data_IF_227161324845
#
_entry.id   IF_227161324845
#
_cell.length_a   1.000
_cell.length_b   1.000
_cell.length_c   1.000
_cell.angle_alpha   90.00
_cell.angle_beta   90.00
_cell.angle_gamma   90.00
#
_symmetry.space_group_name_H-M   'P 1'
#
loop_
_entity.id
_entity.type
_entity.pdbx_description
1 polymer ?
#
# COMPACT_ATOMS: atom_id res chain seq x y z
N UNK A 1 24.58 -19.48 -5.10
CA UNK A 1 24.22 -18.33 -5.16
C UNK A 1 24.33 -17.32 -5.06
N UNK A 2 24.61 -16.41 -5.51
CA UNK A 2 25.27 -14.80 -5.01
C UNK A 2 23.98 -14.11 -4.71
N UNK A 3 23.93 -13.18 -3.80
CA UNK A 3 22.79 -12.13 -3.36
C UNK A 3 23.36 -10.83 -3.30
N UNK A 4 22.91 -9.85 -3.93
CA UNK A 4 23.13 -8.75 -3.86
C UNK A 4 22.55 -7.76 -3.05
N UNK A 5 22.76 -6.92 -2.00
CA UNK A 5 22.00 -6.31 -1.73
C UNK A 5 21.90 -4.68 -1.68
N UNK A 6 20.68 -4.16 -1.96
CA UNK A 6 21.01 -2.68 -2.41
C UNK A 6 20.39 -1.42 -1.08
N UNK A 7 21.54 -0.86 -0.89
CA UNK A 7 21.00 0.37 0.06
C UNK A 7 20.70 1.73 -0.96
N UNK A 8 19.50 1.93 -0.83
CA UNK A 8 18.65 2.96 -2.44
C UNK A 8 18.82 4.48 -1.66
N UNK A 9 19.35 5.21 -2.17
CA UNK A 9 19.40 6.73 -2.06
C UNK A 9 18.97 7.70 -3.17
N UNK A 10 18.88 8.86 -3.51
CA UNK A 10 17.72 9.61 -4.19
C UNK A 10 19.38 9.75 -6.06
N UNK A 11 20.79 9.49 -5.21
CA UNK A 11 21.51 10.39 -6.10
C UNK A 11 22.48 9.10 -6.17
N UNK A 12 22.65 8.16 -5.43
CA UNK A 12 23.16 6.74 -5.70
C UNK A 12 22.87 5.69 -5.19
N UNK A 13 23.25 4.78 -5.70
CA UNK A 13 22.59 3.17 -4.76
C UNK A 13 23.87 2.45 -4.40
N UNK A 14 24.00 1.76 -3.19
CA UNK A 14 25.26 1.02 -2.79
C UNK A 14 24.47 -0.84 -2.95
N UNK A 15 25.85 -1.14 -3.35
CA UNK A 15 25.06 -2.71 -3.50
C UNK A 15 26.28 -3.23 -3.10
N UNK A 16 25.75 -4.79 -2.11
CA UNK A 16 27.19 -5.15 -1.54
C UNK A 16 26.88 -6.99 -2.05
N UNK A 17 27.40 -7.25 -2.51
CA UNK A 17 27.72 -8.84 -3.15
C UNK A 17 27.91 -9.74 -1.43
N UNK A 18 27.06 -11.05 -1.62
CA UNK A 18 27.15 -11.86 -0.59
C UNK A 18 27.30 -13.69 -0.97
N UNK A 19 27.76 -14.34 -0.02
CA UNK A 19 27.70 -15.52 -0.58
C UNK A 19 26.63 -16.19 0.32
N UNK A 20 25.95 -17.41 0.11
CA UNK A 20 24.63 -18.02 0.97
C UNK A 20 25.23 -18.32 2.13
N UNK A 21 26.61 -18.01 2.59
CA UNK A 21 26.94 -18.17 4.04
C UNK A 21 26.92 -16.28 4.93
N UNK A 22 26.61 -15.12 4.09
CA UNK A 22 26.58 -14.08 4.01
C UNK A 22 27.96 -12.87 4.46
N UNK A 23 28.81 -14.13 3.81
CA UNK A 23 30.33 -13.24 3.65
C UNK A 23 30.21 -12.41 2.46
N UNK A 24 30.46 -11.04 2.88
CA UNK A 24 30.73 -10.30 2.11
C UNK A 24 32.10 -10.41 0.71
N UNK A 25 31.31 -10.74 -0.46
CA UNK A 25 32.73 -10.30 -1.69
C UNK A 25 32.53 -9.34 -2.50
N UNK A 26 31.80 -8.39 -2.18
CA UNK A 26 32.08 -7.06 -2.93
C UNK A 26 31.36 -6.16 -2.88
N UNK A 27 31.36 -4.80 -2.92
CA UNK A 27 30.27 -3.77 -3.31
C UNK A 27 30.83 -2.93 -4.46
N UNK A 28 29.43 -2.24 -4.84
CA UNK A 28 29.68 -1.18 -5.67
C UNK A 28 29.04 -0.15 -5.50
N UNK A 29 29.35 1.58 -5.80
CA UNK A 29 28.58 2.41 -5.64
C UNK A 29 28.27 3.42 -6.75
N UNK A 30 26.82 3.26 -7.50
CA UNK A 30 26.74 3.57 -8.72
C UNK A 30 25.59 4.54 -8.83
N UNK A 31 25.49 5.68 -9.50
CA UNK A 31 24.53 7.08 -9.54
C UNK A 31 23.16 6.46 -9.79
N UNK A 32 22.11 6.77 -9.40
CA UNK A 32 20.25 6.22 -9.59
C UNK A 32 19.64 6.34 -10.18
N UNK A 33 20.22 6.29 -11.93
CA UNK A 33 20.28 6.26 -13.16
C UNK A 33 20.37 5.36 -13.71
N UNK A 34 19.28 4.65 -14.95
CA UNK A 34 19.13 3.52 -15.60
C UNK A 34 20.93 3.08 -15.80
N UNK A 35 21.66 3.86 -16.33
CA UNK A 35 22.98 3.84 -16.90
C UNK A 35 24.06 3.08 -15.51
N UNK A 36 23.62 3.53 -14.51
CA UNK A 36 24.34 3.33 -13.31
C UNK A 36 23.50 1.74 -13.05
N UNK A 37 22.58 1.61 -12.99
CA UNK A 37 21.86 0.36 -12.92
C UNK A 37 22.19 -0.77 -13.46
N UNK A 38 22.52 -0.43 -15.22
CA UNK A 38 23.47 -1.29 -15.87
C UNK A 38 24.62 -1.62 -15.82
N UNK A 39 25.41 -0.56 -15.01
CA UNK A 39 26.85 -0.94 -14.59
C UNK A 39 26.65 -1.55 -13.40
N UNK A 40 26.55 -1.67 -12.43
CA UNK A 40 26.01 -2.55 -11.59
C UNK A 40 25.71 -3.88 -12.43
N UNK A 41 24.84 -4.44 -12.81
CA UNK A 41 24.61 -5.49 -13.37
C UNK A 41 25.80 -5.94 -14.05
N UNK A 42 26.68 -5.18 -15.17
CA UNK A 42 27.29 -5.87 -15.29
C UNK A 42 28.56 -6.18 -14.45
N UNK A 43 28.92 -5.10 -13.28
CA UNK A 43 29.69 -5.97 -12.56
C UNK A 43 29.66 -6.98 -11.86
N UNK A 44 28.05 -7.13 -11.76
CA UNK A 44 28.07 -8.37 -10.51
C UNK A 44 27.75 -9.92 -11.41
N UNK A 45 27.83 -9.77 -12.60
CA UNK A 45 28.15 -10.87 -13.47
C UNK A 45 29.03 -11.10 -14.05
N UNK A 46 30.31 -9.88 -14.10
CA UNK A 46 31.55 -10.22 -14.54
C UNK A 46 32.32 -10.96 -12.92
N UNK A 47 31.80 -10.25 -12.07
CA UNK A 47 32.91 -11.22 -10.75
C UNK A 47 32.12 -12.27 -10.06
N UNK A 48 30.81 -12.45 -10.57
CA UNK A 48 30.15 -13.36 -9.76
C UNK A 48 29.42 -14.75 -10.26
N UNK A 49 28.80 -13.95 -12.27
CA UNK A 49 28.30 -15.28 -12.96
C UNK A 49 26.72 -14.78 -12.73
N UNK A 50 26.49 -15.42 -13.50
CA UNK A 50 24.88 -15.14 -14.23
C UNK A 50 23.80 -15.31 -12.84
N UNK A 51 23.82 -16.37 -11.58
CA UNK A 51 23.27 -16.99 -11.09
C UNK A 51 23.03 -16.10 -9.73
N UNK A 52 22.03 -14.76 -10.31
CA UNK A 52 22.12 -13.53 -8.92
C UNK A 52 20.80 -13.28 -8.72
N UNK A 53 20.47 -13.20 -7.28
CA UNK A 53 19.51 -12.54 -6.55
C UNK A 53 19.41 -10.87 -6.11
N UNK A 54 18.86 -10.43 -6.57
CA UNK A 54 18.86 -8.73 -5.89
C UNK A 54 17.68 -8.57 -5.03
N UNK A 55 18.04 -8.22 -3.94
CA UNK A 55 17.61 -8.04 -2.57
C UNK A 55 17.45 -6.90 -2.34
N UNK A 56 16.50 -5.91 -2.45
CA UNK A 56 16.25 -4.21 -2.33
C UNK A 56 15.45 -4.07 -0.57
N UNK A 57 15.63 -3.43 0.03
CA UNK A 57 14.78 -2.75 1.05
C UNK A 57 13.12 -2.22 -0.03
N UNK A 58 12.21 -2.54 0.98
CA UNK A 58 10.91 -2.51 0.70
C UNK A 58 10.48 -0.85 0.73
N UNK A 59 11.20 -0.60 -0.02
CA UNK A 59 10.69 1.53 0.16
C UNK A 59 10.24 1.46 -1.08
N UNK A 60 8.94 1.58 -1.57
CA UNK A 60 8.62 1.40 -2.85
C UNK A 60 8.58 3.25 -3.53
N UNK A 61 8.81 3.98 -3.14
CA UNK A 61 9.19 5.49 -3.77
C UNK A 61 10.37 5.44 -4.10
N UNK A 62 11.31 4.69 -3.09
CA UNK A 62 12.88 5.24 -3.58
C UNK A 62 13.24 3.88 -4.68
N UNK A 63 13.05 3.05 -4.34
CA UNK A 63 13.63 1.41 -5.00
C UNK A 63 12.84 1.41 -6.37
N UNK A 64 11.68 2.10 -6.79
CA UNK A 64 10.76 1.84 -8.14
C UNK A 64 11.52 1.66 -9.31
N UNK A 65 12.53 2.56 -9.93
CA UNK A 65 13.17 3.19 -10.51
C UNK A 65 14.37 1.46 -10.76
N UNK A 66 14.98 1.59 -10.11
CA UNK A 66 16.39 0.84 -9.55
C UNK A 66 15.38 -1.12 -9.90
N UNK A 67 14.52 -1.24 -9.63
CA UNK A 67 13.67 -2.48 -9.31
C UNK A 67 13.16 -2.65 -10.73
N UNK A 68 12.48 -1.49 -11.41
CA UNK A 68 12.45 -1.47 -12.64
C UNK A 68 13.12 -1.92 -13.89
N UNK A 69 14.49 -1.26 -13.74
CA UNK A 69 15.81 -1.49 -14.66
C UNK A 69 16.19 -2.60 -14.42
N UNK A 70 16.28 -3.48 -13.41
CA UNK A 70 16.92 -4.45 -12.73
C UNK A 70 16.06 -5.63 -13.29
N UNK A 71 14.49 -5.61 -12.92
CA UNK A 71 13.63 -6.24 -14.55
C UNK A 71 14.17 -6.55 -15.36
N UNK A 72 13.68 -5.14 -15.89
CA UNK A 72 14.35 -4.91 -17.19
C UNK A 72 15.68 -5.82 -18.02
N UNK A 73 16.69 -5.63 -16.75
CA UNK A 73 18.02 -6.45 -17.43
C UNK A 73 17.69 -7.94 -17.10
N UNK A 74 16.60 -8.03 -16.97
CA UNK A 74 16.39 -9.78 -16.94
C UNK A 74 17.26 -10.14 -15.39
N UNK A 75 16.54 -9.47 -14.45
CA UNK A 75 17.03 -9.75 -12.90
C UNK A 75 16.03 -10.70 -11.94
N UNK A 76 16.51 -11.24 -11.51
CA UNK A 76 15.78 -11.82 -10.02
C UNK A 76 15.63 -10.64 -9.07
N UNK A 77 14.73 -10.16 -8.55
CA UNK A 77 14.35 -9.00 -7.20
C UNK A 77 13.94 -9.61 -6.45
N UNK A 78 14.09 -9.23 -5.00
CA UNK A 78 13.27 -9.74 -4.03
C UNK A 78 13.25 -8.26 -3.06
N UNK A 79 11.98 -7.94 -2.48
CA UNK A 79 11.58 -7.29 -2.00
C UNK A 79 12.11 -7.40 -0.33
N UNK A 80 12.80 -6.82 0.58
CA UNK A 80 12.55 -7.31 1.86
C UNK A 80 12.26 -6.46 2.56
N UNK A 81 11.32 -6.39 3.77
CA UNK A 81 11.12 -5.79 4.63
C UNK A 81 11.69 -4.92 5.20
N UNK A 82 11.76 -3.89 5.60
CA UNK A 82 12.21 -3.02 6.17
C UNK A 82 12.75 -3.36 8.10
N UNK A 83 11.52 -4.18 8.88
CA UNK A 83 11.57 -4.56 9.71
C UNK A 83 12.68 -6.05 10.17
N UNK A 84 12.70 -6.57 9.12
CA UNK A 84 13.82 -7.85 9.19
C UNK A 84 15.28 -7.26 8.45
N UNK A 85 15.74 -6.45 7.92
CA UNK A 85 16.61 -5.60 7.63
C UNK A 85 17.18 -4.79 8.86
N UNK A 86 16.51 -4.16 9.39
CA UNK A 86 16.26 -3.54 11.22
C UNK A 86 16.97 -4.52 11.96
N UNK A 87 16.09 -5.71 11.88
CA UNK A 87 16.67 -6.81 12.74
C UNK A 87 17.97 -7.83 12.54
N UNK A 88 18.21 -7.27 11.56
CA UNK A 88 19.44 -7.64 10.42
C UNK A 88 20.74 -7.09 11.18
N UNK A 89 20.36 -5.88 10.62
CA UNK A 89 21.57 -5.00 11.33
C UNK A 89 21.81 -4.56 12.88
N UNK A 90 21.05 -4.99 13.62
CA UNK A 90 20.80 -5.13 15.00
C UNK A 90 21.35 -6.04 15.72
N UNK A 91 21.62 -7.39 14.98
CA UNK A 91 21.90 -8.88 15.49
C UNK A 91 23.54 -8.90 15.01
N UNK A 92 23.69 -7.83 14.25
CA UNK A 92 25.44 -7.81 13.12
C UNK A 92 26.95 -7.33 14.68
N UNK A 93 27.64 -7.98 14.30
CA UNK A 93 28.59 -7.58 15.40
C UNK A 93 29.31 -6.28 15.11
N UNK A 94 29.28 -5.85 14.05
CA UNK A 94 29.52 -4.14 13.73
C UNK A 94 28.53 -3.31 13.95
N UNK A 95 28.80 -2.63 14.43
CA UNK A 95 27.93 -1.59 15.04
C UNK A 95 28.55 0.04 13.83
N UNK A 96 27.46 0.83 13.25
CA UNK A 96 27.95 1.54 12.69
C UNK A 96 26.60 2.11 11.64
N UNK A 97 26.19 3.24 11.12
CA UNK A 97 25.67 3.24 9.87
C UNK A 97 26.57 3.74 8.71
N UNK A 98 26.13 2.79 7.60
CA UNK A 98 27.05 3.32 6.48
C UNK A 98 25.82 2.48 5.06
N UNK A 99 25.82 2.93 4.32
CA UNK A 99 25.44 3.15 3.15
C UNK A 99 25.92 0.95 2.58
N UNK A 100 27.22 0.66 2.64
CA UNK A 100 27.52 -0.80 2.38
C UNK A 100 26.94 -1.24 3.38
N UNK A 101 26.76 -1.01 5.09
CA UNK A 101 26.41 -1.36 6.18
C UNK A 101 25.12 -1.57 5.87
N UNK A 102 24.07 -1.13 5.42
CA UNK A 102 22.84 -1.21 5.31
C UNK A 102 22.21 -2.49 3.80
N UNK A 103 23.43 -2.01 2.90
CA UNK A 103 23.36 -2.46 1.73
C UNK A 103 23.54 -4.47 2.46
N UNK A 104 24.52 -4.17 3.28
CA UNK A 104 24.95 -5.69 3.24
C UNK A 104 24.06 -6.52 4.05
N UNK A 105 22.76 -5.00 5.13
CA UNK A 105 22.17 -6.32 6.14
C UNK A 105 20.65 -6.84 5.52
N UNK A 106 20.56 -5.99 4.22
CA UNK A 106 19.73 -6.00 3.03
C UNK A 106 19.49 -7.66 2.61
N UNK A 107 20.69 -7.81 2.13
CA UNK A 107 21.46 -9.22 1.46
C UNK A 107 21.46 -10.15 2.76
N UNK A 108 21.89 -10.20 3.62
CA UNK A 108 21.85 -10.92 4.79
C UNK A 108 20.15 -11.15 5.31
N UNK A 109 19.16 -10.40 5.23
CA UNK A 109 18.16 -10.34 5.51
C UNK A 109 17.58 -11.06 4.78
N UNK A 110 17.87 -10.73 3.16
CA UNK A 110 17.61 -11.59 2.52
C UNK A 110 17.90 -13.75 3.19
N UNK A 111 18.86 -13.66 2.97
CA UNK A 111 19.29 -15.17 3.70
C UNK A 111 18.85 -15.81 4.84
N UNK A 112 17.89 -14.52 5.46
CA UNK A 112 17.36 -15.62 6.76
C UNK A 112 16.02 -15.80 6.42
N UNK A 113 15.70 -15.40 5.60
CA UNK A 113 14.11 -15.57 4.98
C UNK A 113 13.59 -16.03 3.46
N UNK A 114 14.41 -16.76 3.09
CA UNK A 114 14.76 -16.86 1.25
C UNK A 114 13.25 -17.18 0.51
N UNK A 115 12.07 -17.50 1.52
CA UNK A 115 10.66 -17.32 1.08
C UNK A 115 9.83 -15.80 0.94
N UNK A 116 11.13 -14.77 1.14
CA UNK A 116 10.54 -13.24 0.57
C UNK A 116 10.03 -13.75 -0.88
N UNK A 117 8.85 -12.54 -0.90
CA UNK A 117 8.12 -12.37 -2.76
C UNK A 117 9.17 -12.09 -3.86
N UNK A 118 9.20 -12.52 -4.85
CA UNK A 118 9.60 -11.89 -6.04
C UNK A 118 9.10 -11.02 -6.12
N UNK A 119 10.08 -9.89 -6.36
CA UNK A 119 9.33 -8.72 -7.00
C UNK A 119 8.61 -8.79 -8.34
N UNK A 120 7.62 -8.43 -8.73
CA UNK A 120 6.67 -8.57 -10.13
C UNK A 120 6.03 -7.27 -10.90
N UNK A 121 6.11 -6.76 -11.81
CA UNK A 121 5.30 -5.54 -12.01
C UNK A 121 4.26 -5.83 -12.80
N UNK A 122 3.00 -5.74 -11.90
CA UNK A 122 1.82 -5.33 -12.56
C UNK A 122 1.54 -3.41 -12.84
N UNK A 123 1.57 -3.46 -13.79
CA UNK A 123 1.41 -1.82 -14.25
C UNK A 123 -0.11 -1.47 -14.02
N UNK A 124 -1.13 -2.41 -13.92
CA UNK A 124 -2.93 -2.18 -13.58
C UNK A 124 -2.21 -1.79 -12.02
N UNK A 125 -1.95 -2.55 -11.53
CA UNK A 125 -1.79 -2.35 -9.96
C UNK A 125 -0.95 -1.17 -9.34
N UNK A 126 0.23 -0.69 -10.68
CA UNK A 126 0.72 0.02 -10.08
C UNK A 126 -0.31 1.22 -10.63
N UNK A 127 -0.68 1.63 -11.71
CA UNK A 127 -1.52 3.04 -12.05
C UNK A 127 -2.90 3.26 -11.17
N UNK A 128 -3.07 2.14 -10.85
CA UNK A 128 -3.88 2.30 -9.90
C UNK A 128 -3.73 2.58 -8.60
N UNK A 129 -2.83 2.14 -7.97
CA UNK A 129 -2.07 3.16 -6.53
C UNK A 129 -1.85 4.41 -6.74
N UNK A 130 -0.99 4.43 -7.95
CA UNK A 130 -0.37 5.99 -7.99
C UNK A 130 -1.91 6.70 -8.12
N UNK A 131 -3.01 6.81 -8.53
CA UNK A 131 -4.33 7.38 -8.61
C UNK A 131 -5.09 7.01 -7.26
N UNK A 132 -5.52 6.59 -6.64
CA UNK A 132 -5.76 6.12 -4.83
C UNK A 132 -4.96 7.18 -4.53
N UNK A 133 -3.56 6.70 -4.07
CA UNK A 133 -2.71 7.72 -3.13
C UNK A 133 -2.54 9.00 -3.71
N UNK A 134 -2.99 9.76 -4.65
CA UNK A 134 -2.67 11.01 -5.18
C UNK A 134 -4.06 11.09 -4.29
N UNK A 135 -5.38 10.91 -4.81
CA UNK A 135 -6.57 11.32 -4.08
C UNK A 135 -6.88 11.13 -2.71
N UNK A 136 -6.11 10.12 -2.12
CA UNK A 136 -5.65 10.27 -0.66
C UNK A 136 -5.38 12.02 -0.41
N UNK A 137 -3.90 11.93 -0.67
CA UNK A 137 -3.17 12.98 -0.34
C UNK A 137 -4.38 14.32 -0.51
N UNK A 138 -5.08 14.64 -1.59
CA UNK A 138 -6.23 15.50 -1.89
C UNK A 138 -7.31 15.65 -0.82
N UNK A 139 -7.60 14.51 -0.39
CA UNK A 139 -8.38 14.31 0.40
C UNK A 139 -7.97 14.82 2.10
N UNK A 140 -7.02 14.52 2.23
CA UNK A 140 -6.34 14.80 3.51
C UNK A 140 -5.78 16.29 3.03
N UNK A 141 -5.08 17.23 2.26
CA UNK A 141 -5.58 18.28 2.45
C UNK A 141 -6.82 19.19 2.23
N UNK A 142 -7.92 18.79 2.00
CA UNK A 142 -9.11 19.26 1.60
C UNK A 142 -9.78 19.11 2.96
N UNK A 143 -9.44 18.53 3.99
CA UNK A 143 -9.83 18.13 4.80
C UNK A 143 -9.16 19.23 5.71
N UNK A 144 -8.09 19.17 5.67
CA UNK A 144 -6.93 20.39 6.83
C UNK A 144 -7.72 21.82 5.86
N UNK A 145 -8.11 22.33 4.62
CA UNK A 145 -8.39 23.49 4.52
C UNK A 145 -9.63 23.54 5.04
N UNK A 146 -10.28 22.34 4.87
CA UNK A 146 -12.01 23.10 5.61
C UNK A 146 -12.08 23.33 7.13
N UNK A 147 -11.14 22.45 7.75
CA UNK A 147 -10.63 22.54 9.44
C UNK A 147 -10.03 24.28 9.54
N UNK A 148 -9.18 24.31 8.41
CA UNK A 148 -9.22 25.78 8.90
C UNK A 148 -10.29 27.19 8.26
N UNK A 149 -10.59 26.62 7.48
CA UNK A 149 -11.96 27.78 6.66
C UNK A 149 -12.90 27.66 8.04
N UNK A 150 -13.45 26.62 8.35
CA UNK A 150 -14.52 26.60 10.14
C UNK A 150 -13.91 27.62 10.78
N UNK A 151 -12.13 27.31 11.22
CA UNK A 151 -11.98 28.36 12.46
C UNK A 151 -12.24 30.14 11.81
N UNK A 152 -12.12 30.43 10.61
CA UNK A 152 -12.43 31.72 9.92
C UNK A 152 -13.42 32.05 10.05
N UNK A 153 -14.38 31.01 9.51
CA UNK A 153 -16.32 31.41 9.98
C UNK A 153 -16.04 31.21 10.97
N UNK A 154 -15.79 30.48 12.30
CA UNK A 154 -16.17 31.04 13.71
C UNK A 154 -15.95 32.17 14.39
N UNK A 155 -14.70 32.61 13.59
CA UNK A 155 -13.82 34.17 14.47
C UNK A 155 -14.99 34.85 13.63
N UNK A 156 -15.29 34.94 12.64
CA UNK A 156 -16.18 36.14 12.20
C UNK A 156 -17.88 35.50 12.63
N UNK A 157 -18.59 34.97 12.50
CA UNK A 157 -19.58 34.59 12.86
C UNK A 157 -20.01 33.13 13.59
N UNK A 158 -20.11 32.99 15.28
CA UNK A 158 -20.14 31.43 14.76
C UNK A 158 -21.31 30.63 14.94
N UNK A 159 -22.62 31.30 14.65
CA UNK A 159 -23.36 30.46 14.51
C UNK A 159 -23.50 30.35 12.85
N UNK A 160 -22.44 30.74 11.83
CA UNK A 160 -22.73 30.61 10.62
C UNK A 160 -21.58 29.32 10.83
N UNK A 161 -20.65 28.79 11.53
CA UNK A 161 -19.60 28.02 11.20
C UNK A 161 -20.33 26.62 10.69
N UNK A 162 -19.84 26.07 9.32
CA UNK A 162 -19.95 25.06 9.14
C UNK A 162 -20.02 23.81 9.85
N UNK A 163 -21.05 22.74 9.97
CA UNK A 163 -20.55 21.11 9.74
C UNK A 163 -19.53 20.81 9.04
N UNK A 164 -18.48 20.00 9.90
CA UNK A 164 -17.75 19.17 9.40
C UNK A 164 -17.89 18.96 7.63
N UNK A 165 -19.04 18.36 7.82
CA UNK A 165 -19.11 17.21 6.08
C UNK A 165 -19.86 17.79 5.12
N UNK A 166 -20.89 19.09 5.68
CA UNK A 166 -21.54 20.03 4.87
C UNK A 166 -20.62 20.29 3.83
N UNK A 167 -19.28 20.99 3.91
CA UNK A 167 -18.69 21.64 3.02
C UNK A 167 -18.65 20.71 1.57
N UNK A 168 -18.28 19.23 1.80
CA UNK A 168 -18.54 18.45 1.06
C UNK A 168 -19.55 18.67 -0.08
N UNK A 169 -20.33 19.11 0.01
CA UNK A 169 -21.57 19.36 -0.60
C UNK A 169 -21.60 20.84 -1.55
N UNK A 170 -21.86 20.83 -2.86
CA UNK A 170 -21.13 22.21 -3.79
C UNK A 170 -22.64 23.16 -3.19
N UNK A 171 -23.52 22.62 -2.79
CA UNK A 171 -24.96 23.81 -2.22
C UNK A 171 -24.62 24.27 -0.87
N UNK A 172 -23.63 23.59 -0.01
CA UNK A 172 -22.97 24.87 1.54
C UNK A 172 -21.88 25.19 1.06
N UNK A 173 -21.32 24.93 0.08
CA UNK A 173 -19.96 25.86 -0.35
C UNK A 173 -20.42 26.77 -1.03
N UNK A 174 -21.39 26.87 -1.71
CA UNK A 174 -21.86 28.13 -2.39
C UNK A 174 -22.87 29.82 -1.56
N UNK A 175 -23.25 28.35 -0.17
CA UNK A 175 -24.38 29.25 0.93
C UNK A 175 -23.37 30.39 1.62
N UNK A 176 -22.31 29.06 1.84
CA UNK A 176 -21.16 29.96 2.51
C UNK A 176 -20.49 31.21 1.70
N UNK A 177 -20.30 30.70 0.74
CA UNK A 177 -19.81 31.90 -0.59
C UNK A 177 -20.30 33.25 -0.89
N UNK A 178 -21.69 33.12 -0.83
CA UNK A 178 -22.52 34.19 -0.82
C UNK A 178 -22.56 35.12 0.49
N UNK A 179 -22.57 34.22 1.55
CA UNK A 179 -22.55 35.20 2.45
C UNK A 179 -20.99 35.93 3.01
N UNK A 180 -19.85 34.87 2.46
CA UNK A 180 -18.81 35.68 2.71
C UNK A 180 -18.48 36.88 1.89
N UNK A 181 -19.08 37.02 0.86
CA UNK A 181 -18.97 38.24 0.32
C UNK A 181 -19.33 39.10 0.74
N UNK A 182 -20.61 39.21 1.60
CA UNK A 182 -21.07 40.20 2.44
C UNK A 182 -20.13 40.88 3.57
N UNK A 183 -19.09 40.10 3.99
CA UNK A 183 -18.27 40.46 5.37
C UNK A 183 -17.23 40.73 4.74
N UNK A 184 -16.67 42.12 4.77
CA UNK A 184 -15.50 42.65 4.76
C UNK A 184 -14.44 42.31 6.19
N UNK A 185 -13.23 42.41 5.52
CA UNK A 185 -11.88 42.59 6.07
C UNK A 185 -10.68 41.04 6.31
N UNK A 186 -9.67 41.24 6.27
CA UNK A 186 -8.54 39.97 6.11
C UNK A 186 -8.93 38.69 6.56
N UNK A 187 -9.24 38.41 7.43
CA UNK A 187 -10.19 37.43 7.90
C UNK A 187 -11.02 36.46 6.64
N UNK A 188 -12.30 37.26 6.14
CA UNK A 188 -12.91 37.20 5.39
C UNK A 188 -12.26 36.87 4.07
N UNK A 189 -11.45 37.76 3.36
CA UNK A 189 -10.77 37.54 2.73
C UNK A 189 -10.02 36.16 2.59
N UNK A 190 -9.28 35.66 3.52
CA UNK A 190 -8.44 34.25 3.75
C UNK A 190 -9.62 33.04 3.99
N UNK A 191 -10.63 33.77 4.32
CA UNK A 191 -11.95 32.92 4.17
C UNK A 191 -12.47 32.50 2.66
N UNK A 192 -12.67 33.29 2.16
CA UNK A 192 -12.81 33.31 0.85
C UNK A 192 -11.72 32.36 0.01
N UNK A 193 -10.48 32.98 0.20
CA UNK A 193 -9.82 31.70 -0.77
C UNK A 193 -9.17 30.32 -0.33
N UNK A 194 -9.87 29.87 0.67
CA UNK A 194 -9.63 28.64 1.54
C UNK A 194 -10.79 28.03 1.09
N UNK A 195 -12.10 28.76 1.01
CA UNK A 195 -13.48 28.24 0.12
C UNK A 195 -13.17 27.80 -1.57
N UNK A 196 -12.79 28.58 -2.10
CA UNK A 196 -11.97 28.48 -3.57
C UNK A 196 -11.19 27.49 -3.73
N UNK A 197 -10.09 27.30 -2.42
CA UNK A 197 -9.09 25.97 -2.59
C UNK A 197 -10.27 24.70 -2.23
N UNK A 198 -10.36 24.86 -1.18
CA UNK A 198 -12.15 23.72 -0.89
C UNK A 198 -12.46 22.94 -2.45
N UNK A 199 -13.17 24.49 -3.05
CA UNK A 199 -14.20 23.97 -4.55
C UNK A 199 -13.09 23.35 -5.29
N UNK A 200 -12.10 23.69 -5.89
CA UNK A 200 -11.14 23.26 -6.95
C UNK A 200 -10.97 21.83 -6.29
N UNK A 201 -10.48 21.65 -5.46
CA UNK A 201 -9.64 20.31 -4.75
C UNK A 201 -10.94 19.00 -4.90
N UNK A 202 -12.16 19.64 -4.65
CA UNK A 202 -13.49 18.78 -4.66
C UNK A 202 -13.38 18.01 -6.23
N UNK A 203 -13.40 19.86 -6.80
CA UNK A 203 -13.67 19.22 -8.31
C UNK A 203 -12.49 18.02 -8.89
N UNK A 204 -11.24 18.10 -8.21
CA UNK A 204 -10.46 17.23 -9.19
C UNK A 204 -9.93 16.04 -8.20
N UNK A 205 -10.86 15.67 -7.12
CA UNK A 205 -10.91 14.45 -6.13
C UNK A 205 -12.10 13.58 -7.00
N UNK A 206 -13.02 14.47 -7.53
CA UNK A 206 -14.04 13.77 -7.53
C UNK A 206 -13.63 13.53 -9.43
N UNK A 207 -13.46 13.96 -10.10
CA UNK A 207 -12.48 13.53 -11.44
C UNK A 207 -11.55 12.35 -11.30
N UNK A 208 -10.74 12.22 -10.28
CA UNK A 208 -9.82 10.93 -9.79
C UNK A 208 -10.54 9.69 -9.28
N UNK A 209 -11.80 10.43 -8.26
CA UNK A 209 -12.75 9.35 -8.37
C UNK A 209 -13.47 8.55 -9.41
N UNK A 210 -13.63 9.38 -10.41
CA UNK A 210 -14.27 8.99 -12.02
C UNK A 210 -13.30 8.04 -12.63
N UNK A 211 -12.14 8.34 -12.87
CA UNK A 211 -11.25 7.65 -13.76
C UNK A 211 -11.01 6.33 -12.77
N UNK A 212 -10.74 6.30 -11.81
CA UNK A 212 -10.33 5.28 -10.85
C UNK A 212 -11.50 3.93 -11.26
N UNK A 213 -13.06 4.52 -10.81
CA UNK A 213 -13.80 3.68 -11.32
C UNK A 213 -13.87 3.40 -12.99
N UNK A 214 -13.64 3.88 -13.75
CA UNK A 214 -13.40 3.36 -15.31
C UNK A 214 -12.61 2.10 -14.70
N UNK A 215 -11.43 2.33 -14.50
CA UNK A 215 -10.31 1.66 -14.71
C UNK A 215 -10.52 0.12 -14.02
N UNK A 216 -10.88 0.59 -12.70
CA UNK A 216 -11.31 -0.47 -11.77
C UNK A 216 -12.52 -1.54 -12.54
N UNK A 217 -13.52 -1.23 -13.38
CA UNK A 217 -14.70 -1.36 -14.05
C UNK A 217 -13.83 -2.72 -14.49
N UNK A 218 -12.62 -2.18 -15.49
CA UNK A 218 -12.13 -2.92 -16.86
C UNK A 218 -11.64 -3.83 -16.06
N UNK A 219 -10.78 -3.61 -14.82
CA UNK A 219 -9.40 -4.47 -14.30
C UNK A 219 -10.40 -5.74 -13.05
N UNK A 220 -11.43 -4.92 -12.61
CA UNK A 220 -11.56 -5.92 -11.28
C UNK A 220 -12.91 -6.24 -10.82
N UNK A 221 -13.99 -6.42 -12.00
CA UNK A 221 -15.23 -6.71 -12.46
C UNK A 221 -16.02 -7.56 -11.35
N UNK A 222 -14.87 -8.82 -10.91
CA UNK A 222 -15.34 -9.90 -9.91
C UNK A 222 -15.28 -9.22 -8.25
N UNK A 223 -14.15 -8.34 -8.27
CA UNK A 223 -13.87 -8.08 -7.23
C UNK A 223 -15.34 -6.67 -6.82
N UNK A 224 -15.45 -5.99 -7.87
CA UNK A 224 -16.86 -5.60 -7.40
C UNK A 224 -17.83 -6.07 -7.16
N UNK A 225 -18.37 -7.30 -7.51
CA UNK A 225 -19.64 -7.80 -7.37
C UNK A 225 -19.44 -7.97 -5.76
N UNK A 226 -18.42 -8.06 -5.22
CA UNK A 226 -18.27 -8.72 -3.79
C UNK A 226 -19.31 -7.18 -2.77
N UNK A 227 -20.29 -7.52 -2.47
CA UNK A 227 -21.27 -6.64 -1.16
C UNK A 227 -19.93 -5.56 -0.30
N UNK A 228 -20.48 -4.56 -0.55
CA UNK A 228 -19.46 -3.70 0.57
C UNK A 228 -18.07 -3.22 -0.40
N UNK A 229 -17.70 -3.76 -1.30
CA UNK A 229 -16.34 -3.67 -2.46
C UNK A 229 -16.89 -2.28 -3.04
N UNK A 230 -16.76 -0.66 -2.73
CA UNK A 230 -16.65 -0.13 -3.38
C UNK A 230 -15.26 0.11 -4.57
N UNK A 231 -16.05 1.19 -5.98
CA UNK A 231 -14.02 1.05 -6.87
C UNK A 231 -13.58 1.76 -6.24
N UNK A 232 -13.20 2.57 -4.90
CA UNK A 232 -12.06 2.85 -4.68
C UNK A 232 -11.54 1.90 -3.72
N UNK A 233 -12.37 1.27 -2.73
CA UNK A 233 -11.83 0.57 -2.42
C UNK A 233 -11.51 -0.58 -2.81
N UNK A 234 -12.26 -1.34 -4.11
CA UNK A 234 -11.65 -2.27 -5.51
C UNK A 234 -10.55 -1.71 -5.94
N UNK A 235 -9.97 -0.55 -6.22
CA UNK A 235 -9.19 0.18 -6.52
C UNK A 235 -7.35 0.32 -5.63
N UNK A 236 -7.72 0.52 -4.53
CA UNK A 236 -7.20 -0.17 -3.33
C UNK A 236 -6.74 -1.44 -2.82
N UNK A 237 -7.26 -2.36 -3.22
CA UNK A 237 -7.10 -3.54 -3.10
C UNK A 237 -6.07 -4.35 -4.36
N UNK A 238 -6.62 -3.70 -5.28
CA UNK A 238 -5.38 -3.91 -6.52
C UNK A 238 -4.52 -3.00 -6.52
N UNK A 239 -4.26 -1.74 -5.98
CA UNK A 239 -3.11 -1.31 -6.22
C UNK A 239 -2.42 -1.63 -5.19
N UNK A 240 -2.32 -2.07 -3.69
CA UNK A 240 -2.00 -2.40 -2.72
C UNK A 240 -1.58 -3.78 -2.55
N UNK A 241 -2.22 -4.68 -3.40
CA UNK A 241 -1.70 -5.53 -3.50
C UNK A 241 -0.43 -6.07 -4.72
N UNK A 242 -0.43 -5.34 -5.67
CA UNK A 242 1.05 -5.10 -6.31
C UNK A 242 1.22 -6.57 -6.94
N UNK A 243 0.38 -6.55 -7.67
CA UNK A 243 -0.01 -7.94 -8.35
C UNK A 243 -0.55 -9.47 -7.39
N UNK A 244 -1.62 -10.03 -7.51
CA UNK A 244 -1.99 -11.06 -6.53
C UNK A 244 -1.10 -12.34 -6.85
N UNK A 245 -0.24 -12.65 -8.14
CA UNK A 245 0.38 -13.82 -8.42
C UNK A 245 1.65 -14.27 -7.28
N UNK A 246 2.14 -12.97 -6.71
CA UNK A 246 3.14 -12.40 -5.89
C UNK A 246 2.88 -13.49 -4.40
N UNK A 247 1.74 -13.89 -4.39
CA UNK A 247 1.02 -14.39 -3.09
C UNK A 247 0.81 -15.95 -3.38
N UNK A 248 1.41 -16.79 -2.41
CA UNK A 248 1.81 -18.24 -2.63
C UNK A 248 0.41 -19.00 -2.49
N UNK A 249 0.01 -18.56 -1.26
CA UNK A 249 -1.67 -18.39 -0.71
C UNK A 249 -2.99 -17.53 -0.33
N UNK A 250 -3.60 -17.49 -0.24
CA UNK A 250 -4.80 -16.67 0.84
C UNK A 250 -4.32 -16.50 2.33
N UNK A 251 -3.23 -17.35 2.74
CA UNK A 251 -3.13 -17.25 4.02
C UNK A 251 -1.60 -15.90 3.98
N UNK A 252 -0.60 -16.06 2.73
CA UNK A 252 0.22 -15.34 2.88
C UNK A 252 -0.39 -13.87 2.68
N UNK A 253 -1.15 -13.65 1.78
CA UNK A 253 -2.33 -12.31 1.45
C UNK A 253 -2.91 -12.24 2.64
N UNK A 254 -3.73 -12.94 3.43
CA UNK A 254 -4.11 -12.43 4.77
C UNK A 254 -2.75 -11.80 5.97
N UNK A 255 -1.49 -12.67 5.39
CA UNK A 255 -0.54 -12.14 6.85
C UNK A 255 -0.40 -10.60 6.42
N UNK A 256 -0.13 -10.53 4.93
CA UNK A 256 0.33 -9.13 3.98
C UNK A 256 -0.82 -8.47 4.32
N UNK A 257 -1.49 -8.75 4.37
CA UNK A 257 -2.90 -7.41 4.77
C UNK A 257 -3.25 -7.17 6.47
N UNK A 258 -2.23 -7.90 7.15
CA UNK A 258 -2.01 -7.97 8.91
C UNK A 258 -3.17 -8.50 8.99
N UNK A 259 -4.67 -9.31 9.04
CA UNK A 259 -5.31 -10.09 9.01
C UNK A 259 -5.28 -11.13 9.55
N UNK A 260 -4.09 -12.01 9.23
CA UNK A 260 -3.73 -13.19 9.68
C UNK A 260 -4.20 -13.41 11.30
N UNK A 261 -4.57 -14.65 12.16
CA UNK A 261 -4.05 -14.75 13.52
C UNK A 261 -2.45 -15.16 13.55
N UNK A 262 -1.72 -14.81 14.60
CA UNK A 262 -0.64 -15.34 14.91
C UNK A 262 -0.38 -15.64 16.47
N UNK A 263 0.22 -16.88 16.30
CA UNK A 263 -0.12 -17.45 17.42
C UNK A 263 0.99 -16.54 18.34
N UNK A 264 0.43 -16.90 19.65
CA UNK A 264 1.32 -15.80 21.02
C UNK A 264 0.95 -16.42 22.02
N UNK A 265 1.54 -18.06 22.19
CA UNK A 265 1.32 -18.74 22.97
C UNK A 265 2.67 -19.51 23.68
N UNK A 266 2.77 -19.97 25.02
CA UNK A 266 3.53 -20.48 25.94
C UNK A 266 2.78 -21.66 26.76
N UNK A 267 3.36 -22.99 26.73
CA UNK A 267 2.69 -23.66 28.01
C UNK A 267 1.09 -23.63 28.39
N UNK A 268 0.89 -22.63 29.41
CA UNK A 268 -0.76 -22.78 30.09
C UNK A 268 -1.86 -21.69 28.79
N UNK A 269 -0.73 -21.17 28.30
CA UNK A 269 -1.63 -20.36 26.80
C UNK A 269 -1.69 -20.86 25.87
N UNK A 270 -1.61 -21.97 25.57
CA UNK A 270 -1.52 -22.85 24.84
C UNK A 270 -3.42 -22.48 23.71
N UNK A 271 -2.91 -22.14 22.25
CA UNK A 271 -3.95 -22.09 21.37
C UNK A 271 -4.18 -20.54 21.09
N UNK A 272 -3.65 -19.48 22.44
CA UNK A 272 -3.68 -18.13 22.51
C UNK A 272 -3.11 -17.06 20.78
N UNK A 273 -4.03 -16.88 20.35
CA UNK A 273 -3.62 -16.34 18.91
C UNK A 273 -4.02 -14.60 19.14
N UNK A 274 -2.94 -13.40 18.22
CA UNK A 274 -2.97 -12.61 18.36
C UNK A 274 -2.53 -11.81 16.82
N UNK A 275 -3.60 -10.70 16.58
CA UNK A 275 -2.96 -10.31 15.74
C UNK A 275 -1.59 -9.25 15.72
N UNK A 276 -1.08 -9.16 14.54
CA UNK A 276 0.17 -8.62 14.43
C UNK A 276 -0.20 -7.27 13.70
N UNK A 277 0.88 -6.22 14.34
CA UNK A 277 0.65 -4.84 14.28
C UNK A 277 1.45 -4.59 12.47
N UNK A 278 1.82 -5.75 12.28
CA UNK A 278 2.48 -5.51 10.94
C UNK A 278 1.81 -5.93 9.81
N UNK A 279 2.68 -5.37 8.94
CA UNK A 279 1.15 -5.88 7.91
C UNK A 279 0.85 -4.32 6.89
N UNK A 280 -0.10 -4.60 5.39
CA UNK A 280 0.28 -3.81 4.64
C UNK A 280 -1.30 -2.98 5.59
N UNK A 281 -1.14 -2.01 5.95
CA UNK A 281 -2.28 -0.86 6.93
C UNK A 281 -3.14 -0.24 5.48
N UNK A 282 -3.17 -0.69 4.41
CA UNK A 282 -4.27 0.47 3.80
C UNK A 282 -5.09 -0.98 3.19
N UNK A 283 -4.17 -1.95 2.88
CA UNK A 283 -5.02 -3.48 2.64
C UNK A 283 -6.18 -3.57 3.44
N UNK A 284 -5.26 -3.93 5.33
CA UNK A 284 -6.27 -3.61 6.26
C UNK A 284 -7.60 -2.92 6.09
N UNK A 285 -7.55 -1.50 5.96
CA UNK A 285 -8.14 -0.28 6.05
C UNK A 285 -9.15 -0.85 5.08
N UNK A 286 -8.48 -1.38 3.63
CA UNK A 286 -10.08 -1.45 2.85
C UNK A 286 -10.91 -2.98 3.16
N UNK A 287 -10.19 -3.71 4.04
CA UNK A 287 -10.63 -4.95 4.84
C UNK A 287 -11.64 -4.64 5.45
N UNK A 288 -11.70 -3.84 6.18
CA UNK A 288 -12.49 -3.23 7.62
C UNK A 288 -13.56 -2.45 6.87
N UNK A 289 -13.37 -1.67 6.10
CA UNK A 289 -14.95 -1.35 5.35
C UNK A 289 -15.53 -1.82 4.76
N UNK A 290 -14.76 -2.97 3.66
CA UNK A 290 -15.92 -4.32 3.51
C UNK A 290 -16.53 -5.07 4.60
N UNK A 291 -15.87 -5.10 5.42
CA UNK A 291 -16.50 -5.38 6.91
C UNK A 291 -17.54 -5.10 7.89
N UNK A 292 -17.36 -3.49 7.80
CA UNK A 292 -18.59 -2.70 8.70
C UNK A 292 -18.91 -2.60 7.16
N UNK A 293 -19.14 -2.49 6.43
CA UNK A 293 -20.62 -2.34 5.42
C UNK A 293 -20.94 -3.75 5.35
N UNK A 294 -20.82 -4.65 5.27
CA UNK A 294 -21.52 -5.93 4.84
C UNK A 294 -22.11 -6.35 6.63
N UNK A 295 -21.23 -5.98 7.33
CA UNK A 295 -22.06 -6.25 8.71
C UNK A 295 -23.55 -5.17 8.75
N UNK A 296 -23.81 -4.04 8.09
CA UNK A 296 -24.65 -3.51 8.31
C UNK A 296 -25.92 -3.75 6.83
N UNK A 297 -25.57 -4.74 6.15
CA UNK A 297 -26.46 -5.32 4.77
C UNK A 297 -26.69 -6.34 4.93
N UNK A 298 -27.93 -6.53 4.78
CA UNK A 298 -28.22 -8.28 5.49
C UNK A 298 -27.61 -9.23 3.50
N UNK A 299 -26.97 -10.60 4.32
CA UNK A 299 -26.41 -11.31 3.84
C UNK A 299 -25.39 -12.01 4.08
N UNK A 300 -24.26 -12.87 3.94
CA UNK A 300 -23.47 -13.73 4.77
C UNK A 300 -22.60 -13.45 5.38
N UNK A 301 -22.11 -11.94 5.55
CA UNK A 301 -20.96 -11.31 5.89
C UNK A 301 -21.87 -11.04 7.60
N UNK A 302 -22.96 -10.16 7.68
CA UNK A 302 -23.83 -10.00 8.47
C UNK A 302 -24.66 -11.60 9.29
N UNK A 303 -24.44 -12.17 8.59
CA UNK A 303 -24.45 -13.77 9.76
C UNK A 303 -23.82 -14.15 9.96
N UNK A 304 -22.25 -14.17 9.41
CA UNK A 304 -21.34 -14.61 10.32
C UNK A 304 -20.98 -13.58 11.15
N UNK A 305 -21.29 -12.82 11.20
CA UNK A 305 -20.65 -11.61 12.08
C UNK A 305 -21.60 -11.61 13.23
N UNK A 306 -22.53 -12.40 13.05
CA UNK A 306 -24.26 -12.26 14.43
C UNK A 306 -23.89 -13.84 14.82
N UNK A 307 -23.27 -14.78 14.07
CA UNK A 307 -22.92 -16.18 14.67
C UNK A 307 -21.47 -16.04 15.67
N UNK A 308 -20.72 -14.94 15.38
CA UNK A 308 -19.20 -14.91 16.05
C UNK A 308 -19.75 -14.02 17.59
N UNK A 309 -20.59 -13.39 17.41
CA UNK A 309 -21.11 -12.67 18.28
C UNK A 309 -21.89 -13.55 19.54
N UNK A 310 -22.59 -14.88 19.05
CA UNK A 310 -23.59 -15.58 19.71
C UNK A 310 -22.66 -16.54 20.30
N UNK A 311 -21.71 -16.65 19.71
CA UNK A 311 -20.19 -17.76 20.05
C UNK A 311 -19.51 -16.95 21.38
N UNK A 312 -19.82 -15.79 21.84
CA UNK A 312 -19.19 -14.92 22.77
C UNK A 312 -17.99 -13.97 22.35
N UNK A 313 -18.12 -13.78 20.90
CA UNK A 313 -16.88 -13.08 20.78
C UNK A 313 -17.58 -11.63 21.01
N UNK A 314 -16.15 -10.75 21.18
CA UNK A 314 -16.49 -9.28 21.45
C UNK A 314 -16.81 -8.42 20.00
N UNK A 315 -17.08 -7.88 19.76
CA UNK A 315 -17.60 -6.50 18.58
C UNK A 315 -16.14 -6.76 17.76
N UNK A 316 -14.98 -6.51 18.37
CA UNK A 316 -13.80 -6.14 17.62
C UNK A 316 -13.29 -7.45 17.38
N UNK A 317 -13.22 -8.37 18.00
CA UNK A 317 -13.44 -9.88 17.61
C UNK A 317 -13.72 -10.52 16.34
N UNK A 318 -14.58 -10.34 16.16
CA UNK A 318 -15.93 -11.05 15.45
C UNK A 318 -15.78 -10.34 14.13
N UNK A 319 -15.69 -8.74 13.72
CA UNK A 319 -15.21 -7.97 13.10
C UNK A 319 -13.64 -8.66 12.75
N UNK A 320 -12.71 -8.95 13.33
CA UNK A 320 -11.70 -9.62 12.66
C UNK A 320 -11.26 -10.83 12.25
N UNK A 321 -12.40 -11.68 12.73
CA UNK A 321 -12.78 -12.49 12.31
C UNK A 321 -13.19 -12.88 11.24
N UNK A 322 -14.31 -11.72 10.78
CA UNK A 322 -14.88 -11.62 9.33
C UNK A 322 -13.82 -11.13 8.37
N UNK A 323 -13.19 -9.82 8.40
CA UNK A 323 -12.16 -9.36 8.03
C UNK A 323 -10.90 -10.45 7.70
N UNK A 324 -10.65 -11.52 8.33
CA UNK A 324 -10.23 -12.37 8.02
C UNK A 324 -10.54 -13.72 6.45
N UNK A 325 -11.79 -14.33 6.95
CA UNK A 325 -12.97 -14.64 6.32
C UNK A 325 -12.86 -13.75 4.90
N UNK A 326 -12.83 -12.40 4.99
CA UNK A 326 -13.20 -11.35 3.90
C UNK A 326 -11.72 -11.56 2.96
N UNK A 327 -10.46 -11.63 4.05
CA UNK A 327 -9.32 -12.03 3.25
C UNK A 327 -9.01 -13.10 2.23
N UNK A 328 -9.39 -13.84 2.37
CA UNK A 328 -9.80 -15.07 1.44
C UNK A 328 -10.34 -14.96 0.45
N UNK A 329 -12.01 -14.01 0.47
CA UNK A 329 -12.73 -13.98 -0.66
C UNK A 329 -12.05 -13.00 -1.73
N UNK A 330 -11.54 -11.88 -0.72
CA UNK A 330 -10.92 -10.92 -1.70
C UNK A 330 -9.63 -11.78 -2.80
N UNK A 331 -8.75 -12.29 -2.19
CA UNK A 331 -7.74 -12.99 -2.88
C UNK A 331 -7.84 -13.92 -3.92
N UNK A 332 -9.58 -14.94 -3.68
CA UNK A 332 -9.65 -15.30 -4.60
C UNK A 332 -10.58 -14.41 -6.23
N UNK A 333 -10.88 -13.24 -5.89
CA UNK A 333 -11.46 -12.33 -6.48
C UNK A 333 -10.46 -11.97 -7.44
N UNK A 334 -9.49 -11.28 -6.71
CA UNK A 334 -7.96 -10.79 -7.44
C UNK A 334 -7.92 -11.53 -8.60
N UNK A 335 -7.53 -13.30 -8.04
CA UNK A 335 -7.15 -13.93 -8.62
C UNK A 335 -8.16 -14.49 -10.27
N UNK A 336 -9.39 -13.98 -10.12
CA UNK A 336 -10.10 -14.45 -10.57
C UNK A 336 -10.09 -13.49 -11.86
N UNK A 337 -10.12 -12.07 -11.37
CA UNK A 337 -9.89 -11.03 -12.19
C UNK A 337 -8.39 -11.02 -12.87
N UNK A 338 -7.30 -11.36 -12.29
CA UNK A 338 -5.97 -11.27 -13.01
C UNK A 338 -6.25 -12.75 -14.29
N UNK A 339 -6.52 -13.62 -13.97
CA UNK A 339 -6.71 -14.96 -14.62
C UNK A 339 -7.65 -14.20 -15.84
N UNK A 340 -8.79 -13.53 -15.65
CA UNK A 340 -9.26 -12.99 -16.84
C UNK A 340 -8.87 -11.94 -17.74
N UNK A 341 -8.13 -11.54 -17.51
CA UNK A 341 -7.31 -10.44 -18.21
C UNK A 341 -6.59 -10.75 -18.92
N UNK A 342 -5.45 -12.21 -18.59
CA UNK A 342 -3.97 -12.85 -19.27
C UNK A 342 -5.16 -13.93 -20.54
N UNK A 343 -6.46 -14.12 -20.15
CA UNK A 343 -6.64 -15.39 -21.32
C UNK A 343 -6.91 -14.74 -22.50
N UNK A 344 -7.80 -13.41 -22.85
CA UNK A 344 -8.13 -12.86 -23.53
C UNK A 344 -6.42 -12.43 -24.94
N UNK A 345 -5.49 -11.75 -23.71
CA UNK A 345 -4.65 -11.63 -24.42
C UNK A 345 -3.77 -13.02 -25.50
N UNK A 346 -3.33 -14.48 -24.43
CA UNK A 346 -2.82 -15.47 -25.12
C UNK A 346 -3.87 -16.36 -26.35
N UNK A 347 -5.75 -15.59 -26.61
CA UNK A 347 -6.18 -16.40 -27.34
C UNK A 347 -5.90 -15.37 -28.87
N UNK A 348 -5.79 -14.30 -28.56
CA UNK A 348 -5.03 -13.16 -29.93
C UNK A 348 -3.70 -13.33 -29.71
N UNK A 349 -2.78 -14.26 -29.51
CA UNK A 349 -1.18 -14.09 -29.65
C UNK A 349 -1.13 -15.99 -30.42
N UNK A 350 -2.48 -16.40 -30.17
CA UNK A 350 -2.25 -17.83 -31.25
C UNK A 350 -3.38 -17.88 -32.38
#
# INVERSE_FOLDING_TARGET
MVVVGADVHKQTHTFVAVDEAGRKLGEKTVKAITAGHGEAVMWARERFGAELVWAIEDCRHLSARLERDLMGFGQQVVRVPPKLMAQTRASARTRGKSDPIDALAVARGFLREPDLPIASHDEVSRELKLLVDRREVLVAQRTATINRLRWRVHELDPERAPKPVSLHLAKHRRLLGDWLVTVSGLVAELARDELADITRLSAVIDELAKRIGERVRDVAPVLLALPGCGELTAAKLVGESAGVTRFKSEAAFARHAGVAPVPVWSGNTRGRVRMTRSGNRQLNAALHRIAVTQVRLDGLGRAYYRKRLASGDSTPEALRCLKRRLARVVFGHLRTDHNNRIQPCQRAAA
#
